data_IF_971192039283
#
_entry.id   IF_971192039283
#
_cell.length_a   1.000
_cell.length_b   1.000
_cell.length_c   1.000
_cell.angle_alpha   90.00
_cell.angle_beta   90.00
_cell.angle_gamma   90.00
#
_symmetry.space_group_name_H-M   'P 1'
#
loop_
_entity.id
_entity.type
_entity.pdbx_description
1 polymer ?
#
# COMPACT_ATOMS: atom_id res chain seq x y z
N UNK A 1 -12.47 0.36 24.05
CA UNK A 1 -11.57 0.45 22.86
C UNK A 1 -10.30 1.02 23.34
N UNK A 2 -9.58 0.41 22.91
CA UNK A 2 -8.25 0.48 23.37
C UNK A 2 -7.34 1.40 21.65
N UNK A 3 -6.81 2.81 22.29
CA UNK A 3 -6.04 3.40 21.16
C UNK A 3 -4.89 2.60 21.62
N UNK A 4 -4.24 2.85 20.46
CA UNK A 4 -2.40 2.60 20.40
C UNK A 4 -1.85 3.21 19.29
N UNK A 5 -0.58 3.65 19.65
CA UNK A 5 0.34 4.10 18.48
C UNK A 5 0.90 2.71 17.84
N UNK A 6 1.00 2.65 16.46
CA UNK A 6 1.29 1.47 15.99
C UNK A 6 2.87 1.15 15.63
N UNK A 7 3.51 1.70 16.52
CA UNK A 7 4.63 1.69 16.91
C UNK A 7 5.77 0.56 17.89
N UNK A 8 5.72 -0.93 17.22
CA UNK A 8 5.97 -1.78 18.37
C UNK A 8 5.30 -3.17 18.94
N UNK A 9 3.94 -2.89 18.47
CA UNK A 9 3.48 -4.33 18.90
C UNK A 9 3.17 -5.58 17.79
N UNK A 10 2.84 -6.53 18.40
CA UNK A 10 2.68 -7.41 17.62
C UNK A 10 1.37 -7.99 16.83
N UNK A 11 1.51 -7.01 15.92
CA UNK A 11 -0.21 -6.96 15.02
C UNK A 11 -0.89 -8.18 14.59
N UNK A 12 -0.33 -9.36 14.87
CA UNK A 12 -0.27 -10.83 14.11
C UNK A 12 -1.46 -11.43 15.10
N UNK A 13 -1.94 -11.12 16.58
CA UNK A 13 -2.60 -12.41 17.11
C UNK A 13 -3.72 -11.26 17.83
N UNK A 14 -4.38 -9.96 17.41
CA UNK A 14 -5.57 -9.57 17.93
C UNK A 14 -6.67 -10.42 17.28
N UNK A 15 -7.05 -10.60 18.26
CA UNK A 15 -8.87 -11.40 18.23
C UNK A 15 -9.75 -9.74 18.36
N UNK A 16 -11.17 -10.11 17.20
CA UNK A 16 -11.71 -8.85 17.20
C UNK A 16 -11.45 -7.97 16.44
N UNK A 17 -12.35 -6.45 16.86
CA UNK A 17 -12.60 -5.52 15.75
C UNK A 17 -11.39 -4.31 16.38
N UNK A 18 -10.75 -3.89 15.59
CA UNK A 18 -9.92 -2.84 16.14
C UNK A 18 -9.27 -1.84 15.21
N UNK A 19 -9.01 -0.40 15.77
CA UNK A 19 -8.75 0.64 15.32
C UNK A 19 -7.51 0.52 14.60
N UNK A 20 -6.92 0.73 13.08
CA UNK A 20 -5.37 1.63 12.78
C UNK A 20 -5.81 2.76 12.70
N UNK A 21 -4.81 3.62 13.25
CA UNK A 21 -5.01 5.41 13.48
C UNK A 21 -3.54 5.73 13.25
N UNK A 22 -3.32 6.43 12.05
CA UNK A 22 -2.29 7.29 11.88
C UNK A 22 -2.28 8.95 11.92
N UNK A 23 -2.43 9.35 12.66
CA UNK A 23 -2.52 10.78 12.98
C UNK A 23 -1.79 11.91 12.61
N UNK A 24 -0.67 11.48 11.62
CA UNK A 24 0.47 12.26 10.78
C UNK A 24 1.06 10.94 9.64
N UNK A 25 0.21 10.09 9.04
CA UNK A 25 0.50 9.66 8.04
C UNK A 25 1.71 10.03 6.87
N UNK A 26 2.93 9.91 6.91
CA UNK A 26 3.98 11.02 6.33
C UNK A 26 4.70 12.13 6.77
N UNK A 27 4.60 11.92 8.22
CA UNK A 27 5.13 13.09 8.81
C UNK A 27 6.56 14.26 8.91
N UNK A 28 7.14 13.20 8.08
CA UNK A 28 8.23 13.66 7.38
C UNK A 28 8.41 14.41 6.26
N UNK A 29 6.95 14.42 5.41
CA UNK A 29 6.59 15.27 4.54
C UNK A 29 6.19 16.52 4.92
N UNK A 30 5.55 16.63 5.63
CA UNK A 30 5.09 17.51 6.09
C UNK A 30 5.72 18.76 6.86
N UNK A 31 6.82 18.15 7.76
CA UNK A 31 7.69 18.65 8.60
C UNK A 31 8.50 19.64 7.25
N UNK A 32 8.70 19.00 6.15
CA UNK A 32 9.17 19.51 5.13
C UNK A 32 9.04 19.77 4.01
N UNK A 33 7.29 20.62 4.30
CA UNK A 33 6.98 20.75 3.14
C UNK A 33 6.10 20.51 2.50
N UNK A 34 5.82 19.12 1.92
CA UNK A 34 6.07 18.52 1.03
C UNK A 34 4.28 18.07 1.47
N UNK A 35 3.31 18.20 0.10
CA UNK A 35 2.01 17.66 0.48
C UNK A 35 1.67 16.03 0.58
N UNK A 36 2.44 15.37 0.48
CA UNK A 36 1.85 13.75 1.11
C UNK A 36 2.28 13.54 2.33
N UNK A 37 0.87 14.13 2.89
CA UNK A 37 0.62 13.65 4.66
C UNK A 37 -0.86 13.72 4.62
N UNK A 38 -1.67 13.49 5.58
CA UNK A 38 -2.85 12.88 5.96
C UNK A 38 -2.92 12.10 7.24
N UNK A 39 -4.16 11.95 7.41
CA UNK A 39 -4.78 11.42 8.41
C UNK A 39 -5.16 10.19 8.20
N UNK A 40 -4.69 8.95 8.25
CA UNK A 40 -5.25 7.52 8.44
C UNK A 40 -6.11 7.28 9.09
N UNK A 41 -7.31 6.16 8.98
CA UNK A 41 -8.19 5.35 9.59
C UNK A 41 -8.13 4.18 9.32
N UNK A 42 -8.14 2.95 9.74
CA UNK A 42 -8.87 1.80 9.32
C UNK A 42 -9.34 1.14 10.43
N UNK A 43 -10.41 0.57 10.16
CA UNK A 43 -11.09 -0.85 11.06
C UNK A 43 -10.72 -1.77 10.61
N UNK A 44 -9.83 -2.75 11.78
CA UNK A 44 -9.53 -4.55 10.90
C UNK A 44 -10.92 -5.05 12.09
N UNK A 45 -11.33 -5.97 11.10
CA UNK A 45 -12.53 -6.96 11.87
C UNK A 45 -12.19 -8.67 11.62
N UNK A 46 -12.20 -8.99 12.16
CA UNK A 46 -11.50 -10.66 11.74
C UNK A 46 -10.23 -10.71 10.68
N UNK A 47 -9.64 -10.15 11.34
CA UNK A 47 -8.21 -10.40 10.42
C UNK A 47 -7.90 -9.23 9.35
N UNK A 48 -8.74 -8.46 8.97
CA UNK A 48 -8.82 -7.92 7.87
C UNK A 48 -9.67 -6.47 7.90
N UNK A 49 -8.56 -5.24 6.97
CA UNK A 49 -9.67 -4.21 7.03
C UNK A 49 -10.89 -4.20 6.66
N UNK A 50 -11.94 -3.20 6.83
CA UNK A 50 -13.37 -3.32 6.61
C UNK A 50 -13.82 -2.12 6.61
N UNK A 51 -13.02 -1.10 7.00
CA UNK A 51 -13.43 0.26 6.59
C UNK A 51 -11.95 1.02 6.98
N UNK A 52 -12.39 1.98 5.88
CA UNK A 52 -11.00 2.86 5.71
C UNK A 52 -11.64 4.06 5.09
N UNK A 53 -10.50 5.52 6.09
CA UNK A 53 -10.79 6.84 5.96
C UNK A 53 -9.36 7.12 5.67
N UNK A 54 -9.02 8.28 4.33
CA UNK A 54 -7.86 9.02 4.55
C UNK A 54 -8.10 10.50 4.42
N UNK A 55 -7.30 11.08 4.96
CA UNK A 55 -8.03 12.54 4.71
C UNK A 55 -6.65 13.50 4.58
N UNK A 56 -5.99 13.71 3.30
CA UNK A 56 -5.48 14.72 2.70
C UNK A 56 -5.81 16.04 2.98
N UNK A 57 -5.40 16.93 3.81
CA UNK A 57 -5.59 18.73 4.35
C UNK A 57 -5.35 19.33 2.70
N UNK A 58 -4.56 18.90 2.18
CA UNK A 58 -3.46 19.42 0.69
C UNK A 58 -3.59 18.53 0.03
N UNK A 59 -4.27 18.53 -1.49
CA UNK A 59 -5.04 19.80 -1.54
C UNK A 59 -6.50 18.82 -1.24
N UNK A 60 -7.18 19.25 0.10
CA UNK A 60 -8.74 19.19 0.61
C UNK A 60 -8.97 17.86 -0.13
N UNK A 61 -8.44 15.82 -0.05
CA UNK A 61 -9.27 15.35 -0.23
C UNK A 61 -9.95 14.37 0.93
N UNK A 62 -10.70 13.55 0.85
CA UNK A 62 -11.04 12.28 1.72
C UNK A 62 -11.19 11.20 0.67
N UNK A 63 -10.43 9.87 1.07
CA UNK A 63 -10.45 8.83 0.18
C UNK A 63 -11.11 7.74 1.30
N UNK A 64 -12.30 6.96 1.12
CA UNK A 64 -13.15 6.64 1.78
C UNK A 64 -13.58 5.05 0.88
N UNK A 65 -13.29 3.79 2.12
CA UNK A 65 -13.91 2.82 1.24
C UNK A 65 -14.57 1.86 2.53
N UNK A 66 -15.66 0.86 2.23
CA UNK A 66 -16.16 0.25 2.84
C UNK A 66 -16.27 -1.15 2.87
N UNK A 67 -16.18 -2.49 2.80
CA UNK A 67 -16.36 -3.84 2.40
C UNK A 67 -17.99 -3.97 1.50
N UNK A 68 -17.47 -4.19 0.56
CA UNK A 68 -18.78 -4.37 -0.64
C UNK A 68 -19.81 -2.81 -1.01
N UNK A 69 -18.66 -1.81 -0.90
CA UNK A 69 -19.80 -0.34 -1.05
C UNK A 69 -18.42 0.31 -1.94
N UNK A 70 -17.62 -0.11 -2.71
CA UNK A 70 -16.52 0.57 -3.27
C UNK A 70 -15.62 1.49 -2.55
N UNK A 71 -14.91 1.87 -3.07
CA UNK A 71 -13.50 3.21 -3.11
C UNK A 71 -14.24 4.51 -3.48
N UNK A 72 -14.09 5.37 -2.86
CA UNK A 72 -14.52 6.74 -3.32
C UNK A 72 -13.00 8.03 -2.66
N UNK A 73 -13.32 9.00 -3.62
CA UNK A 73 -12.19 10.32 -3.16
C UNK A 73 -13.74 11.60 -3.48
N UNK A 74 -13.71 11.89 -2.39
CA UNK A 74 -14.84 13.31 -2.26
C UNK A 74 -15.99 12.63 -3.34
N UNK A 75 -16.66 11.64 -2.42
CA UNK A 75 -17.80 11.14 -2.91
C UNK A 75 -17.83 10.94 -4.78
N UNK A 76 -16.56 10.76 -5.09
CA UNK A 76 -16.62 10.05 -6.77
C UNK A 76 -15.75 8.76 -6.59
N UNK A 77 -15.99 7.68 -7.18
CA UNK A 77 -15.98 6.08 -7.37
C UNK A 77 -14.49 6.51 -7.83
N UNK A 78 -13.62 5.59 -6.79
CA UNK A 78 -12.19 5.01 -7.75
C UNK A 78 -12.06 4.00 -8.25
N UNK A 79 -11.50 3.83 -9.27
CA UNK A 79 -11.38 2.73 -10.36
C UNK A 79 -9.75 2.16 -10.65
N UNK A 80 -9.41 1.08 -10.71
CA UNK A 80 -8.07 0.78 -10.67
C UNK A 80 -7.88 0.99 -12.11
N UNK A 81 -6.34 1.31 -12.81
CA UNK A 81 -6.33 0.84 -14.21
C UNK A 81 -6.57 -0.01 -14.98
N UNK A 82 -7.47 0.26 -16.32
CA UNK A 82 -7.23 -1.29 -17.18
C UNK A 82 -6.24 -1.96 -17.90
N UNK A 83 -4.66 -1.39 -18.07
CA UNK A 83 -3.60 -1.98 -18.18
C UNK A 83 -3.17 -3.16 -18.45
N UNK A 84 -2.95 -3.90 -19.33
CA UNK A 84 -2.68 -4.98 -19.72
C UNK A 84 -0.95 -5.53 -19.88
N UNK A 85 0.07 -5.49 -18.77
CA UNK A 85 1.32 -5.23 -19.41
C UNK A 85 1.94 -4.81 -18.11
N UNK A 86 3.23 -4.81 -18.06
CA UNK A 86 4.20 -4.27 -17.60
C UNK A 86 4.98 -3.19 -17.88
N UNK A 87 5.22 -3.23 -19.71
CA UNK A 87 5.96 -2.43 -20.42
C UNK A 87 4.94 -1.03 -20.60
N UNK A 88 3.84 -0.98 -20.24
CA UNK A 88 3.26 0.41 -20.23
C UNK A 88 2.81 0.78 -18.80
N UNK A 89 3.13 0.13 -17.61
CA UNK A 89 3.00 0.40 -16.13
C UNK A 89 3.54 1.39 -15.54
N UNK A 90 3.19 1.81 -14.97
CA UNK A 90 3.72 2.65 -13.79
C UNK A 90 3.68 2.04 -12.03
N UNK A 91 4.55 1.61 -11.41
CA UNK A 91 5.08 1.05 -10.63
C UNK A 91 5.57 1.87 -9.52
N UNK A 92 5.40 1.28 -8.33
CA UNK A 92 6.25 1.48 -7.48
C UNK A 92 6.44 0.98 -6.23
N UNK A 93 7.24 1.27 -5.20
CA UNK A 93 8.45 1.06 -4.39
C UNK A 93 7.97 1.75 -3.06
N UNK A 94 7.82 1.07 -1.25
CA UNK A 94 8.26 2.15 -0.42
C UNK A 94 9.84 1.89 -0.02
N UNK A 95 10.28 2.88 0.72
CA UNK A 95 11.14 2.87 1.65
C UNK A 95 11.32 1.75 3.25
N UNK A 96 12.24 1.28 2.72
CA UNK A 96 12.27 0.86 4.13
C UNK A 96 12.97 1.07 5.32
N UNK A 97 12.25 1.41 6.69
CA UNK A 97 12.32 2.31 7.07
C UNK A 97 13.69 1.71 8.33
N UNK A 98 14.42 3.14 8.73
CA UNK A 98 15.51 3.49 9.88
C UNK A 98 15.84 1.62 10.38
N UNK A 99 17.09 1.09 10.59
CA UNK A 99 17.50 -0.22 10.82
C UNK A 99 17.29 -1.77 9.92
N UNK A 100 15.86 -1.17 9.03
CA UNK A 100 15.96 -2.46 8.61
C UNK A 100 16.71 -2.90 7.33
N UNK A 101 17.99 -2.91 7.46
CA UNK A 101 19.23 -2.70 6.77
C UNK A 101 19.14 -3.86 5.58
N UNK A 102 18.67 -5.18 6.21
CA UNK A 102 18.52 -6.43 5.45
C UNK A 102 17.49 -6.46 4.12
N UNK A 103 16.53 -5.40 4.19
CA UNK A 103 15.39 -4.84 3.64
C UNK A 103 15.79 -4.04 2.30
N UNK A 104 17.09 -3.27 2.97
CA UNK A 104 17.65 -2.40 1.13
C UNK A 104 17.93 -3.13 -0.17
N UNK A 105 18.53 -4.07 0.49
CA UNK A 105 19.35 -5.04 -0.45
C UNK A 105 18.10 -5.43 -1.70
N UNK A 106 16.88 -6.02 -0.90
CA UNK A 106 15.68 -6.46 -1.61
C UNK A 106 15.16 -5.16 -2.50
N UNK A 107 14.82 -4.24 -1.79
CA UNK A 107 14.48 -3.43 -2.50
C UNK A 107 15.15 -2.66 -3.46
N UNK A 108 16.79 -2.12 -3.63
CA UNK A 108 17.65 -2.12 -4.49
C UNK A 108 17.48 -3.32 -5.63
N UNK A 109 17.67 -4.56 -5.45
CA UNK A 109 17.09 -5.51 -6.76
C UNK A 109 16.13 -5.22 -7.00
N UNK A 110 14.36 -5.51 -6.48
CA UNK A 110 13.45 -5.02 -6.83
C UNK A 110 12.89 -3.48 -7.51
N UNK A 111 14.09 -2.54 -7.77
CA UNK A 111 14.01 -1.49 -8.37
C UNK A 111 14.32 -1.51 -9.94
N UNK A 112 15.80 -2.46 -9.51
CA UNK A 112 16.54 -2.88 -10.81
C UNK A 112 15.65 -3.59 -11.80
N UNK A 113 15.53 -4.80 -11.07
CA UNK A 113 14.34 -5.41 -11.91
C UNK A 113 13.38 -4.70 -12.73
N UNK A 114 12.25 -4.13 -11.56
CA UNK A 114 11.48 -3.18 -12.34
C UNK A 114 11.97 -1.97 -13.33
N UNK A 115 12.84 -1.55 -13.18
CA UNK A 115 13.61 -0.55 -14.95
C UNK A 115 13.56 -1.05 -15.73
N UNK A 116 13.95 -2.39 -15.68
CA UNK A 116 13.92 -3.24 -16.76
C UNK A 116 12.49 -3.76 -17.59
N UNK A 117 11.62 -3.82 -16.94
CA UNK A 117 10.59 -4.60 -17.08
C UNK A 117 9.29 -3.49 -17.17
N UNK A 118 9.25 -2.20 -16.25
CA UNK A 118 7.91 -1.20 -16.02
C UNK A 118 8.40 -0.23 -17.12
N UNK A 119 7.46 0.61 -17.23
CA UNK A 119 7.26 1.59 -18.39
C UNK A 119 8.20 3.08 -17.42
N UNK A 120 7.41 3.05 -16.24
CA UNK A 120 8.37 3.88 -14.76
C UNK A 120 8.21 3.13 -13.60
N UNK A 121 9.51 3.63 -12.56
CA UNK A 121 9.53 2.57 -11.44
C UNK A 121 9.14 4.25 -10.56
N UNK A 122 9.06 4.58 -9.17
CA UNK A 122 8.53 5.53 -8.35
C UNK A 122 9.20 4.81 -6.92
N UNK A 123 10.06 5.47 -6.30
CA UNK A 123 9.95 5.28 -5.01
C UNK A 123 9.77 6.27 -3.97
N UNK A 124 8.82 6.32 -3.24
CA UNK A 124 8.08 7.38 -2.20
C UNK A 124 7.87 6.96 -0.79
N UNK A 125 7.75 7.38 0.06
CA UNK A 125 7.55 7.89 1.33
C UNK A 125 6.12 8.60 1.64
N UNK A 126 5.28 8.28 2.22
CA UNK A 126 4.94 7.12 2.93
C UNK A 126 4.02 6.71 1.88
N UNK A 127 3.97 4.88 2.03
CA UNK A 127 3.58 3.99 1.31
C UNK A 127 2.05 4.21 0.83
N UNK A 128 1.18 4.98 1.51
CA UNK A 128 -0.59 5.17 1.27
C UNK A 128 -0.76 5.55 0.13
N UNK A 129 0.60 7.10 0.00
CA UNK A 129 0.22 7.94 -1.13
C UNK A 129 0.44 7.18 -2.65
N UNK A 130 1.24 6.37 -2.86
CA UNK A 130 1.51 5.67 -3.74
C UNK A 130 -0.05 4.10 -4.02
N UNK A 131 -0.62 3.98 -2.83
CA UNK A 131 -1.53 3.01 -2.75
C UNK A 131 -2.74 4.08 -3.47
N UNK A 132 -2.82 4.99 -3.04
CA UNK A 132 -4.24 6.04 -3.01
C UNK A 132 -4.02 6.78 -4.81
N UNK A 133 -2.73 6.42 -5.58
CA UNK A 133 -2.58 6.52 -6.77
C UNK A 133 -2.93 5.32 -7.66
N UNK A 134 -2.99 4.10 -6.97
CA UNK A 134 -3.12 2.62 -7.78
C UNK A 134 -4.70 2.68 -7.61
N UNK A 135 -5.38 3.00 -6.23
CA UNK A 135 -6.72 2.77 -6.11
C UNK A 135 -7.56 3.61 -6.96
N UNK A 136 -6.86 5.12 -8.02
CA UNK A 136 -7.00 6.04 -8.32
C UNK A 136 -7.15 5.53 -9.82
N UNK A 137 -6.21 4.72 -10.19
CA UNK A 137 -5.93 4.29 -11.40
C UNK A 137 -4.42 5.31 -11.95
N UNK A 138 -4.17 5.52 -11.25
CA UNK A 138 -2.77 6.89 -11.97
C UNK A 138 -1.50 6.08 -11.64
N UNK A 139 -1.17 5.43 -10.92
CA UNK A 139 -0.72 4.01 -10.90
C UNK A 139 -0.89 2.49 -11.16
N UNK A 140 0.00 1.88 -11.18
CA UNK A 140 -0.71 0.37 -11.75
C UNK A 140 -0.24 -0.53 -11.11
N UNK A 141 0.64 -0.59 -10.22
CA UNK A 141 1.28 -1.02 -9.25
C UNK A 141 1.98 -0.52 -7.92
N UNK A 142 1.73 -1.16 -6.78
CA UNK A 142 2.79 -1.29 -5.66
C UNK A 142 3.22 -2.30 -4.64
N UNK A 143 4.28 -1.94 -4.75
CA UNK A 143 5.36 -3.30 -3.86
C UNK A 143 6.11 -2.70 -2.58
N UNK A 144 5.95 -3.16 -1.35
CA UNK A 144 6.71 -3.45 -0.18
C UNK A 144 7.46 -4.25 0.51
N UNK A 145 8.16 -4.48 1.20
CA UNK A 145 9.02 -5.18 1.80
C UNK A 145 8.98 -4.38 3.67
N UNK A 146 8.78 -5.25 4.57
CA UNK A 146 8.30 -4.60 5.86
C UNK A 146 7.25 -3.94 6.12
N UNK A 147 6.24 -3.73 5.15
CA UNK A 147 5.21 -2.32 5.45
C UNK A 147 4.94 -2.36 7.12
N UNK A 148 4.87 -0.86 7.27
CA UNK A 148 4.07 -0.66 8.30
C UNK A 148 2.50 -0.70 8.17
N UNK A 149 1.97 -0.90 9.15
CA UNK A 149 0.49 -1.44 8.89
C UNK A 149 -0.31 0.23 8.50
N UNK A 150 -0.10 0.98 9.37
CA UNK A 150 -1.23 2.57 9.19
C UNK A 150 -0.76 2.91 7.45
N UNK A 151 0.33 2.69 6.88
CA UNK A 151 0.57 3.12 5.49
C UNK A 151 -0.62 2.19 4.49
N UNK A 152 -0.77 1.07 5.04
CA UNK A 152 -1.13 -0.28 4.00
C UNK A 152 -2.44 -0.55 3.94
N UNK A 153 -3.16 -0.07 5.93
CA UNK A 153 -4.18 -1.05 5.87
C UNK A 153 -5.44 -0.54 4.84
N UNK A 154 -5.25 1.35 5.15
CA UNK A 154 -6.13 2.06 4.22
C UNK A 154 -6.11 1.78 2.90
N UNK A 155 -4.87 1.96 2.52
CA UNK A 155 -4.68 1.64 0.79
C UNK A 155 -5.04 0.52 0.66
N UNK A 156 -4.48 -0.56 1.60
CA UNK A 156 -5.33 -2.59 0.55
C UNK A 156 -6.55 -2.20 0.26
N UNK A 157 -7.50 -1.71 1.61
CA UNK A 157 -9.08 -1.73 1.49
C UNK A 157 -9.41 -0.63 0.05
N UNK A 158 -9.11 0.41 -0.41
CA UNK A 158 -9.33 1.66 -1.23
C UNK A 158 -9.15 0.29 -2.43
N UNK A 159 -7.77 0.17 -2.80
CA UNK A 159 -7.37 -0.62 -4.15
C UNK A 159 -8.57 -1.87 -4.32
N UNK A 160 -8.71 -3.09 -3.08
CA UNK A 160 -9.88 -3.88 -3.19
C UNK A 160 -10.80 -3.84 -3.40
N UNK A 161 -11.61 -2.41 -3.15
CA UNK A 161 -13.09 -2.00 -3.76
C UNK A 161 -13.10 -1.19 -4.51
N UNK A 162 -11.45 -0.42 -5.09
CA UNK A 162 -11.61 -0.08 -6.32
C UNK A 162 -11.48 -0.85 -7.47
N UNK A 163 -11.57 -2.09 -7.14
CA UNK A 163 -11.15 -3.74 -8.41
C UNK A 163 -10.04 -3.94 -8.52
N UNK A 164 -8.63 -4.04 -7.45
CA UNK A 164 -7.63 -3.97 -7.62
C UNK A 164 -7.07 -5.58 -7.03
N UNK A 165 -6.18 -5.50 -6.92
CA UNK A 165 -5.49 -7.22 -6.21
C UNK A 165 -4.80 -6.93 -5.43
N UNK A 166 -5.25 -7.32 -4.22
CA UNK A 166 -3.90 -6.97 -2.81
C UNK A 166 -3.48 -8.68 -2.35
N UNK A 167 -2.21 -8.86 -2.31
CA UNK A 167 -1.66 -10.20 -1.95
C UNK A 167 -0.15 -9.74 -1.43
N UNK A 168 0.48 -10.58 -0.61
CA UNK A 168 1.86 -10.70 -0.69
C UNK A 168 2.74 -11.06 -1.83
N UNK A 169 4.05 -10.45 -1.94
CA UNK A 169 4.70 -10.56 -2.86
C UNK A 169 4.80 -12.05 -3.49
N UNK A 170 4.66 -12.94 -2.77
CA UNK A 170 4.54 -14.38 -3.24
C UNK A 170 3.43 -14.68 -3.41
N UNK A 171 2.63 -14.22 -3.85
CA UNK A 171 0.84 -14.35 -4.11
C UNK A 171 0.00 -14.37 -3.48
N UNK A 172 0.30 -14.76 -1.77
CA UNK A 172 -0.25 -15.66 -0.65
C UNK A 172 -1.73 -14.01 -0.32
N UNK A 173 -2.88 -14.50 -0.26
CA UNK A 173 -3.42 -13.53 0.70
C UNK A 173 -3.04 -12.40 1.79
N UNK A 174 -2.86 -11.48 1.26
CA UNK A 174 -2.38 -9.95 2.49
C UNK A 174 -3.44 -9.83 3.57
N UNK A 175 -2.49 -10.16 4.62
CA UNK A 175 -3.03 -9.60 6.28
C UNK A 175 -2.66 -8.88 6.40
N UNK A 176 -2.99 -8.08 7.56
CA UNK A 176 -2.25 -7.02 8.41
C UNK A 176 -1.05 -7.70 9.39
N UNK A 177 -0.52 -8.43 9.18
CA UNK A 177 0.66 -9.66 10.10
C UNK A 177 1.58 -9.96 8.72
N UNK A 178 1.62 -9.39 7.65
CA UNK A 178 2.36 -10.14 6.24
C UNK A 178 3.32 -9.19 5.88
N UNK A 179 4.98 -9.94 5.51
CA UNK A 179 6.00 -9.46 5.80
C UNK A 179 6.16 -8.21 4.56
N UNK A 180 5.21 -8.66 3.63
CA UNK A 180 5.44 -7.98 2.42
C UNK A 180 3.64 -7.60 1.93
N UNK A 181 3.71 -6.39 0.91
CA UNK A 181 2.45 -6.13 0.46
C UNK A 181 2.43 -6.21 -1.00
N UNK A 182 1.43 -6.55 -2.03
CA UNK A 182 1.53 -6.52 -3.43
C UNK A 182 0.71 -5.78 -3.55
N UNK A 183 0.11 -4.83 -4.79
CA UNK A 183 -0.72 -4.09 -5.05
C UNK A 183 -1.12 -3.87 -6.47
N UNK A 184 -2.25 -4.22 -6.99
CA UNK A 184 -2.11 -3.92 -8.59
C UNK A 184 -3.99 -3.81 -9.36
N UNK A 185 -3.54 -3.52 -10.44
CA UNK A 185 -4.36 -3.56 -11.80
C UNK A 185 -4.38 -5.17 -12.06
N UNK A 186 -5.45 -5.39 -11.90
CA UNK A 186 -5.68 -7.09 -11.63
C UNK A 186 -4.96 -7.39 -13.61
N UNK A 187 -4.69 -6.91 -14.26
CA UNK A 187 -3.97 -7.23 -15.84
C UNK A 187 -2.57 -6.99 -15.78
N UNK A 188 -1.92 -6.16 -14.58
CA UNK A 188 -0.36 -5.88 -14.06
C UNK A 188 -0.25 -6.30 -12.94
N UNK A 189 -0.56 -6.83 -12.05
CA UNK A 189 -0.17 -7.15 -11.39
C UNK A 189 0.36 -8.30 -10.91
N UNK A 190 0.35 -9.68 -11.89
CA UNK A 190 0.74 -11.19 -11.89
C UNK A 190 1.85 -10.73 -12.43
N UNK A 191 2.16 -9.88 -13.63
CA UNK A 191 3.85 -9.73 -14.29
C UNK A 191 4.35 -8.80 -13.36
N UNK A 192 4.31 -8.04 -12.32
CA UNK A 192 5.05 -7.68 -11.12
C UNK A 192 5.09 -8.59 -10.16
N UNK A 193 5.07 -9.50 -10.14
CA UNK A 193 5.19 -10.66 -8.90
C UNK A 193 5.76 -11.58 -9.68
N UNK A 194 5.69 -11.88 -10.83
CA UNK A 194 6.25 -12.89 -11.64
C UNK A 194 7.84 -12.30 -11.83
N UNK A 195 7.58 -10.97 -12.27
CA UNK A 195 9.11 -10.05 -12.03
C UNK A 195 9.94 -10.21 -10.75
N UNK A 196 9.05 -9.63 -9.43
CA UNK A 196 9.47 -9.94 -8.01
C UNK A 196 9.99 -11.01 -7.97
N UNK A 197 9.61 -12.04 -8.17
CA UNK A 197 9.72 -13.63 -7.88
C UNK A 197 11.20 -13.77 -8.76
N UNK A 198 11.27 -13.32 -10.11
CA UNK A 198 12.57 -13.57 -10.75
C UNK A 198 13.76 -13.01 -10.03
N UNK A 199 13.98 -12.04 -8.96
CA UNK A 199 14.85 -11.46 -8.38
C UNK A 199 15.72 -12.97 -7.80
N UNK A 200 15.14 -13.49 -7.06
CA UNK A 200 15.53 -14.83 -6.35
C UNK A 200 15.90 -14.32 -5.17
N UNK A 201 15.55 -13.19 -4.71
CA UNK A 201 15.51 -12.94 -3.27
C UNK A 201 14.11 -13.22 -2.75
N UNK A 202 14.94 -14.56 -1.77
CA UNK A 202 13.98 -15.03 -0.66
C UNK A 202 13.63 -14.22 0.80
N UNK A 203 12.61 -14.09 1.08
CA UNK A 203 12.21 -13.51 2.23
C UNK A 203 12.47 -14.69 3.30
N UNK A 204 13.39 -14.56 4.32
CA UNK A 204 13.71 -15.50 5.43
C UNK A 204 12.44 -15.22 6.50
#
# INVERSE_FOLDING_TARGET
FEWRSPRGDNLQARAGDWWVIDDAEGSVNHVHGLPEWGVSIALVRGGVPVLAVFRQPVPDLTYTAAVGAGAFVNERPLQVSSKQGLEIAIVGTGQAEAKQRDTYSLIGSSITTMLDAAFLVRATVPSTFPMLLVAAGNMDAFWQYEPILPGVAVGSLLISEAGGVVTTIDGKPWTPGSDTILVGAPGVHPFVRDALAATGVTIR
#
